data_IF_030021886370
#
_entry.id   IF_030021886370
#
_cell.length_a   1.000
_cell.length_b   1.000
_cell.length_c   1.000
_cell.angle_alpha   90.00
_cell.angle_beta   90.00
_cell.angle_gamma   90.00
#
_symmetry.space_group_name_H-M   'P 1'
#
loop_
_entity.id
_entity.type
_entity.pdbx_description
1 polymer ?
#
# COMPACT_ATOMS: atom_id res chain seq x y z
N UNK A 1 20.92 0.26 0.46
CA UNK A 1 20.01 1.02 0.72
C UNK A 1 18.93 1.47 0.17
N UNK A 2 18.07 0.37 0.39
CA UNK A 2 16.88 0.21 -0.70
C UNK A 2 15.84 0.45 -0.07
N UNK A 3 15.51 1.05 1.47
CA UNK A 3 14.11 1.13 1.52
C UNK A 3 13.16 2.41 1.38
N UNK A 4 12.58 2.17 0.32
CA UNK A 4 11.42 3.13 -0.45
C UNK A 4 10.88 3.73 0.82
N UNK A 5 11.24 4.80 1.12
CA UNK A 5 9.64 5.36 2.11
C UNK A 5 8.26 4.62 1.76
N UNK A 6 7.52 5.20 2.55
CA UNK A 6 6.00 4.43 2.59
C UNK A 6 5.23 5.30 1.68
N UNK A 7 5.82 6.52 1.68
CA UNK A 7 4.97 7.71 1.44
C UNK A 7 5.58 7.49 -0.70
N UNK A 8 6.82 7.27 -0.76
CA UNK A 8 7.24 7.21 -1.63
C UNK A 8 6.61 6.54 -2.77
N UNK A 9 6.52 5.13 -2.16
CA UNK A 9 5.88 3.67 -2.57
C UNK A 9 4.70 4.12 -2.92
N UNK A 10 3.68 4.78 -1.96
CA UNK A 10 2.38 4.85 -2.71
C UNK A 10 2.13 6.04 -3.68
N UNK A 11 3.09 7.17 -3.81
CA UNK A 11 3.36 8.06 -4.65
C UNK A 11 3.36 7.24 -6.27
N UNK A 12 4.58 6.17 -6.25
CA UNK A 12 5.02 5.85 -7.37
C UNK A 12 3.74 4.87 -7.51
N UNK A 13 3.18 4.16 -6.81
CA UNK A 13 1.66 3.64 -7.14
C UNK A 13 0.62 4.28 -7.70
N UNK A 14 0.57 5.70 -7.37
CA UNK A 14 -0.41 6.46 -7.85
C UNK A 14 -0.12 6.97 -9.11
N UNK A 15 1.19 7.13 -9.39
CA UNK A 15 1.58 7.31 -11.14
C UNK A 15 1.35 6.02 -11.67
N UNK A 16 1.82 5.07 -10.96
CA UNK A 16 1.48 4.13 -11.99
C UNK A 16 0.11 3.76 -12.50
N UNK A 17 -0.91 3.60 -11.51
CA UNK A 17 -2.10 3.82 -11.61
C UNK A 17 -2.79 4.39 -12.29
N UNK A 18 -2.74 5.66 -12.51
CA UNK A 18 -2.72 6.82 -13.65
C UNK A 18 -2.53 6.38 -15.30
N UNK A 19 -1.12 6.01 -15.07
CA UNK A 19 -0.19 5.64 -16.29
C UNK A 19 -1.11 4.16 -16.85
N UNK A 20 -1.59 3.52 -16.18
CA UNK A 20 -2.76 2.50 -16.49
C UNK A 20 -4.14 2.29 -16.26
N UNK A 21 -4.38 3.74 -16.15
CA UNK A 21 -6.43 3.64 -16.55
C UNK A 21 -6.75 3.02 -15.19
N UNK A 22 -6.16 3.05 -14.20
CA UNK A 22 -6.91 2.08 -13.04
C UNK A 22 -8.16 3.29 -11.89
N UNK A 23 -9.37 2.74 -12.43
CA UNK A 23 -10.43 4.02 -12.05
C UNK A 23 -11.31 3.59 -10.64
N UNK A 24 -10.79 2.51 -10.87
CA UNK A 24 -11.68 1.50 -9.46
C UNK A 24 -11.02 1.41 -8.55
N UNK A 25 -11.45 1.38 -7.02
CA UNK A 25 -10.80 1.15 -5.77
C UNK A 25 -9.91 -0.56 -5.63
N UNK A 26 -11.05 -0.91 -5.93
CA UNK A 26 -10.67 -2.63 -6.01
C UNK A 26 -9.64 -3.52 -6.01
N UNK A 27 -9.79 -2.51 -7.46
CA UNK A 27 -8.47 -3.14 -8.59
C UNK A 27 -7.27 -2.38 -7.94
N UNK A 28 -7.22 -1.06 -7.70
CA UNK A 28 -5.95 -0.50 -6.92
C UNK A 28 -5.78 -1.27 -5.35
N UNK A 29 -6.87 -1.85 -4.73
CA UNK A 29 -5.87 -2.84 -3.64
C UNK A 29 -5.74 -4.15 -3.67
N UNK A 30 -5.93 -4.48 -4.90
CA UNK A 30 -5.33 -6.02 -5.56
C UNK A 30 -4.16 -5.51 -6.20
N UNK A 31 -3.83 -4.46 -7.01
CA UNK A 31 -2.60 -4.02 -7.90
C UNK A 31 -1.72 -3.70 -6.65
N UNK A 32 -1.87 -2.72 -5.33
CA UNK A 32 -1.57 -2.63 -4.69
C UNK A 32 -0.53 -3.82 -3.61
N UNK A 33 -1.16 -4.51 -3.41
CA UNK A 33 -0.42 -6.07 -2.72
C UNK A 33 0.14 -6.86 -4.00
N UNK A 34 0.44 -6.63 -5.32
CA UNK A 34 1.54 -7.27 -5.85
C UNK A 34 2.80 -6.56 -5.73
N UNK A 35 2.85 -5.19 -5.52
CA UNK A 35 4.52 -4.22 -4.96
C UNK A 35 4.54 -4.65 -3.78
N UNK A 36 3.90 -5.13 -2.92
CA UNK A 36 4.07 -5.57 -1.42
C UNK A 36 5.63 -6.18 -1.46
N UNK A 37 6.57 -5.90 -0.88
CA UNK A 37 8.12 -7.11 -0.71
C UNK A 37 8.27 -7.20 0.29
N UNK A 38 8.64 -8.38 1.31
CA UNK A 38 9.84 -8.66 2.30
C UNK A 38 8.56 -8.58 3.43
N UNK A 39 9.09 -7.76 3.96
CA UNK A 39 8.11 -6.83 5.83
C UNK A 39 6.78 -6.41 4.76
N UNK A 40 7.14 -6.15 3.85
CA UNK A 40 5.55 -5.41 3.54
C UNK A 40 4.41 -6.32 3.05
N UNK A 41 4.95 -7.37 2.32
CA UNK A 41 3.86 -8.37 2.28
C UNK A 41 3.80 -9.39 3.26
N UNK A 42 4.71 -9.67 4.61
CA UNK A 42 4.04 -10.05 5.27
C UNK A 42 3.40 -9.69 6.27
N UNK A 43 3.53 -8.23 6.49
CA UNK A 43 2.81 -7.31 7.47
C UNK A 43 0.95 -7.70 6.80
N UNK A 44 1.00 -7.31 5.57
CA UNK A 44 -0.56 -7.72 4.49
C UNK A 44 -1.19 -8.89 4.74
N UNK A 45 -0.17 -10.17 4.77
CA UNK A 45 -0.96 -11.65 4.84
C UNK A 45 -0.97 -12.07 6.87
N UNK A 46 -0.75 -10.99 7.36
CA UNK A 46 -1.23 -11.36 9.31
C UNK A 46 -2.20 -10.29 9.33
N UNK A 47 -2.67 -9.66 8.30
CA UNK A 47 -4.05 -8.52 8.45
C UNK A 47 -5.39 -9.32 8.60
N UNK A 48 -6.05 -9.35 9.31
CA UNK A 48 -7.59 -10.08 9.53
C UNK A 48 -8.11 -9.74 8.59
N UNK A 49 -9.45 -11.13 7.90
CA UNK A 49 -10.02 -10.93 7.09
C UNK A 49 -11.04 -9.35 7.30
N UNK A 50 -11.18 -9.04 6.04
CA UNK A 50 -11.89 -7.59 6.07
C UNK A 50 -11.22 -6.53 6.51
N UNK A 51 -9.95 -6.57 6.90
CA UNK A 51 -9.44 -5.64 7.14
C UNK A 51 -8.75 -3.83 7.09
N UNK A 52 -8.74 -4.49 5.20
CA UNK A 52 -9.31 -3.47 4.16
C UNK A 52 -10.13 -4.01 3.41
N UNK A 53 -11.17 -2.63 2.97
CA UNK A 53 -12.29 -3.03 2.62
C UNK A 53 -12.09 -1.41 1.48
N UNK A 54 -11.10 -1.17 1.15
CA UNK A 54 -11.46 -0.05 0.23
C UNK A 54 -9.37 0.49 0.25
N UNK A 55 -9.34 1.64 -0.64
CA UNK A 55 -7.94 1.91 -0.75
C UNK A 55 -7.63 2.77 0.08
N UNK A 56 -8.52 3.67 0.62
CA UNK A 56 -7.93 4.73 1.63
C UNK A 56 -7.62 3.83 2.81
N UNK A 57 -8.20 2.52 3.12
CA UNK A 57 -8.14 1.58 4.23
C UNK A 57 -6.75 1.54 4.02
N UNK A 58 -6.70 0.87 2.71
CA UNK A 58 -4.79 0.27 2.45
C UNK A 58 -4.30 1.17 2.90
N UNK A 59 -4.26 2.53 2.42
CA UNK A 59 -3.15 3.60 1.95
C UNK A 59 -2.91 3.77 3.72
N UNK A 60 -4.10 3.96 4.72
CA UNK A 60 -3.92 4.60 6.04
C UNK A 60 -2.97 3.58 6.79
N UNK A 61 -3.35 1.76 6.79
CA UNK A 61 -3.05 1.44 7.85
C UNK A 61 -1.67 0.94 7.31
N UNK A 62 -1.36 1.28 5.58
CA UNK A 62 0.22 1.11 5.30
C UNK A 62 1.20 2.11 5.93
N UNK A 63 0.73 3.76 5.68
CA UNK A 63 1.16 4.64 6.40
C UNK A 63 1.76 4.48 7.86
N UNK A 64 0.41 4.14 8.68
CA UNK A 64 0.62 3.58 9.97
C UNK A 64 1.32 2.78 10.62
N UNK A 65 1.32 1.74 9.71
CA UNK A 65 2.54 0.66 10.08
C UNK A 65 4.03 0.87 9.85
N UNK A 66 4.31 1.65 8.43
CA UNK A 66 5.71 1.48 8.43
C UNK A 66 6.36 3.28 8.18
N UNK A 67 5.72 4.25 8.24
CA UNK A 67 5.94 5.26 8.98
C UNK A 67 6.56 5.46 10.09
N UNK A 68 7.94 5.82 10.86
CA UNK A 68 8.16 6.33 11.92
C UNK A 68 7.29 6.58 12.41
N UNK A 69 7.03 6.60 13.98
CA UNK A 69 6.57 7.63 14.99
C UNK A 69 6.89 8.88 14.69
N UNK A 70 6.41 10.02 14.08
CA UNK A 70 7.24 11.25 14.45
C UNK A 70 7.10 11.20 15.98
N UNK A 71 8.51 12.09 16.47
CA UNK A 71 8.49 12.19 17.93
C UNK A 71 7.73 14.10 18.37
#
# INVERSE_FOLDING_TARGET
DGKVHPDEHIAAFIVACGVLGVEHEDVSVRLFVETLQDNAADWFYHLLASAITDWNTMRTQFESHFKPAED
#
